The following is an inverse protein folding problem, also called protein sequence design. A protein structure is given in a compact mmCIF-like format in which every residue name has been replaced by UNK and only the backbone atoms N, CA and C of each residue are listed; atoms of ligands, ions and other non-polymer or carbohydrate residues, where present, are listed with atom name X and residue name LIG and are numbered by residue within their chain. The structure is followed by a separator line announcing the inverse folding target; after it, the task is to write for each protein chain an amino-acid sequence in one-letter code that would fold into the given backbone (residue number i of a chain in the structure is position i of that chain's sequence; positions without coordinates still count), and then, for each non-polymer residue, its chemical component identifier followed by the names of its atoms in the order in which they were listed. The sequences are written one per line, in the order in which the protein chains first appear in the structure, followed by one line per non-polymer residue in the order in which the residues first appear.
data_IF_994787377011
#
_entry.id   IF_994787377011
#
_cell.length_a   1.000
_cell.length_b   1.000
_cell.length_c   1.000
_cell.angle_alpha   90.00
_cell.angle_beta   90.00
_cell.angle_gamma   90.00
#
_symmetry.space_group_name_H-M   'P 1'
#
loop_
_entity.id
_entity.type
_entity.pdbx_description
1 polymer ?
#
# COMPACT_ATOMS: atom_id res chain seq x y z
N UNK A 1 -34.92 61.43 26.87
CA UNK A 1 -34.05 60.16 27.35
C UNK A 1 -33.53 59.20 25.84
N UNK A 2 -32.12 59.16 26.49
CA UNK A 2 -31.46 58.53 25.35
C UNK A 2 -31.13 56.99 25.76
N UNK A 3 -31.64 56.54 24.81
CA UNK A 3 -31.67 54.89 24.77
C UNK A 3 -29.60 54.64 24.39
N UNK A 4 -29.44 54.32 25.38
CA UNK A 4 -28.06 53.47 25.10
C UNK A 4 -28.12 51.80 24.15
N UNK A 5 -28.06 52.23 23.02
CA UNK A 5 -28.27 50.93 22.38
C UNK A 5 -26.99 50.07 22.55
N UNK A 6 -26.94 49.36 23.67
CA UNK A 6 -25.59 48.34 23.71
C UNK A 6 -25.26 47.14 22.85
N UNK A 7 -24.44 47.93 21.82
CA UNK A 7 -23.61 46.88 21.11
C UNK A 7 -23.07 46.21 21.87
N UNK A 8 -23.76 45.18 21.90
CA UNK A 8 -23.07 43.92 22.51
C UNK A 8 -22.07 43.36 21.78
N UNK A 9 -20.43 43.68 21.42
CA UNK A 9 -19.76 42.80 20.35
C UNK A 9 -20.21 41.11 20.59
N UNK A 10 -20.31 41.21 19.47
CA UNK A 10 -20.93 39.26 19.29
C UNK A 10 -19.24 38.85 18.98
N UNK A 11 -18.71 38.38 19.85
CA UNK A 11 -17.20 37.89 19.91
C UNK A 11 -17.70 36.71 18.62
N UNK A 12 -17.28 37.18 17.81
CA UNK A 12 -17.50 36.03 16.80
C UNK A 12 -16.46 34.85 16.99
N UNK A 13 -16.76 34.19 17.93
CA UNK A 13 -15.48 33.20 18.23
C UNK A 13 -15.29 32.57 16.89
N UNK A 14 -13.96 32.69 16.12
CA UNK A 14 -13.09 32.10 15.19
C UNK A 14 -13.45 30.51 15.81
N UNK A 15 -14.21 29.78 15.11
CA UNK A 15 -14.33 28.44 15.01
C UNK A 15 -12.89 28.58 14.44
N UNK A 16 -11.72 27.96 14.97
CA UNK A 16 -10.28 27.62 14.45
C UNK A 16 -10.85 26.35 13.98
N UNK A 17 -11.21 26.10 13.03
CA UNK A 17 -11.80 24.89 12.11
C UNK A 17 -9.86 24.32 12.59
N UNK A 18 -9.25 24.46 13.52
CA UNK A 18 -8.04 23.29 13.36
C UNK A 18 -8.46 21.94 11.99
N UNK A 19 -8.14 22.29 10.90
CA UNK A 19 -7.79 21.14 10.07
C UNK A 19 -6.69 20.59 10.67
N UNK A 20 -6.67 19.73 11.21
CA UNK A 20 -6.12 18.65 11.55
C UNK A 20 -5.76 17.65 10.12
N UNK A 21 -4.82 18.08 9.26
CA UNK A 21 -4.16 17.87 8.01
C UNK A 21 -3.52 16.62 8.93
N UNK A 22 -4.93 15.36 8.37
CA UNK A 22 -4.17 14.23 9.40
C UNK A 22 -3.35 13.94 7.87
N UNK A 23 -1.65 14.30 8.16
CA UNK A 23 -0.30 13.99 7.68
C UNK A 23 -0.96 12.44 7.89
N UNK A 24 -0.97 11.52 7.56
CA UNK A 24 -0.64 10.44 6.97
C UNK A 24 0.60 9.91 7.15
N UNK A 25 0.97 9.61 8.68
CA UNK A 25 2.25 9.69 8.92
C UNK A 25 2.80 8.60 7.80
N UNK A 26 2.40 7.46 6.75
CA UNK A 26 2.28 6.31 6.24
C UNK A 26 2.35 6.81 4.75
N UNK A 27 3.24 7.21 4.10
CA UNK A 27 3.47 7.85 2.27
C UNK A 27 4.46 6.69 2.27
N UNK A 28 3.94 5.41 2.12
CA UNK A 28 4.61 4.66 1.85
C UNK A 28 4.69 4.17 0.15
N UNK A 29 5.85 3.92 -0.73
CA UNK A 29 5.29 3.50 -2.02
C UNK A 29 4.41 2.24 -2.47
N UNK A 30 3.80 2.10 -3.19
CA UNK A 30 2.79 1.40 -3.28
C UNK A 30 3.12 0.06 -4.53
N UNK A 31 3.17 -0.89 -4.77
CA UNK A 31 3.21 -1.32 -5.60
C UNK A 31 2.27 -2.76 -6.19
N UNK A 32 1.93 -2.54 -7.32
CA UNK A 32 0.11 -3.68 -7.64
C UNK A 32 0.74 -4.58 -7.96
N UNK A 33 0.15 -5.59 -7.73
CA UNK A 33 0.61 -6.59 -8.53
C UNK A 33 -0.79 -7.98 -8.69
N UNK A 34 -0.67 -8.00 -9.77
CA UNK A 34 -2.61 -8.24 -10.59
C UNK A 34 -1.79 -9.77 -10.17
N UNK A 35 -3.25 -10.60 -9.99
CA UNK A 35 -3.66 -11.69 -9.85
C UNK A 35 -4.35 -12.15 -10.74
N UNK A 36 -4.44 -13.13 -11.86
CA UNK A 36 -5.38 -13.62 -13.11
C UNK A 36 -5.38 -14.90 -12.83
N UNK A 37 -5.95 -16.14 -12.65
CA UNK A 37 -6.12 -17.32 -12.90
C UNK A 37 -4.78 -18.26 -12.81
N UNK A 38 -3.76 -18.14 -12.07
CA UNK A 38 -2.28 -18.11 -11.68
C UNK A 38 -1.46 -17.38 -12.55
N UNK A 39 -1.84 -16.49 -13.39
CA UNK A 39 -0.50 -15.67 -13.75
C UNK A 39 -0.76 -14.24 -13.01
N UNK A 40 0.67 -13.85 -13.15
CA UNK A 40 1.10 -12.53 -12.05
C UNK A 40 1.36 -11.43 -12.93
N UNK A 41 0.79 -10.54 -13.00
CA UNK A 41 1.62 -9.57 -13.70
C UNK A 41 1.41 -8.28 -12.54
N UNK A 42 3.22 -7.68 -12.83
CA UNK A 42 3.90 -7.67 -13.68
C UNK A 42 4.90 -9.25 -13.14
N UNK A 43 5.40 -9.78 -13.59
CA UNK A 43 6.32 -10.58 -13.49
C UNK A 43 7.84 -10.53 -12.34
N UNK A 44 8.12 -9.33 -12.78
CA UNK A 44 8.91 -8.77 -12.05
C UNK A 44 9.04 -7.43 -11.79
N UNK A 45 9.41 -6.75 -10.62
CA UNK A 45 9.14 -5.18 -9.65
C UNK A 45 10.00 -4.86 -9.06
N UNK A 46 10.62 -3.75 -9.39
CA UNK A 46 11.80 -2.85 -8.98
C UNK A 46 11.07 -2.16 -7.41
N UNK A 47 11.71 -2.49 -6.64
CA UNK A 47 11.23 -2.05 -5.49
C UNK A 47 12.33 -0.94 -4.52
N UNK A 48 12.39 -0.52 -4.16
CA UNK A 48 13.45 0.47 -2.94
C UNK A 48 14.18 -0.74 -1.88
N UNK A 49 15.24 -0.82 -2.07
CA UNK A 49 15.61 -0.96 -0.68
C UNK A 49 16.09 -0.59 0.04
N UNK A 50 15.83 -0.91 1.65
CA UNK A 50 15.83 -0.05 2.83
C UNK A 50 15.37 0.85 3.59
N UNK A 51 13.98 0.51 2.35
CA UNK A 51 12.71 1.48 2.66
C UNK A 51 11.71 1.03 3.19
N UNK A 52 10.71 1.05 3.66
CA UNK A 52 9.24 0.42 3.95
C UNK A 52 8.37 0.56 2.38
N UNK A 53 7.63 -0.24 2.46
CA UNK A 53 6.53 -0.17 1.05
C UNK A 53 5.48 -1.09 1.40
N UNK A 54 4.53 -0.52 0.60
CA UNK A 54 3.08 -1.50 0.41
C UNK A 54 3.25 -2.53 -0.92
N UNK A 55 3.05 -3.65 -0.66
CA UNK A 55 2.62 -4.75 -1.97
C UNK A 55 0.78 -4.49 -2.02
N UNK A 56 0.45 -3.97 -3.11
CA UNK A 56 -1.34 -4.11 -3.28
C UNK A 56 -1.66 -4.86 -4.06
N UNK A 57 -2.27 -6.56 -3.72
CA UNK A 57 -2.44 -7.43 -4.71
C UNK A 57 -4.08 -7.72 -4.77
N UNK A 58 -4.05 -7.78 -5.92
CA UNK A 58 -5.86 -7.90 -6.89
C UNK A 58 -5.70 -8.86 -7.36
N UNK A 59 -6.88 -9.64 -6.76
CA UNK A 59 -7.30 -10.95 -8.20
C UNK A 59 -8.05 -10.30 -8.61
N UNK A 60 -7.63 -10.31 -10.13
CA UNK A 60 -8.57 -10.04 -10.96
C UNK A 60 -9.39 -11.25 -11.66
N UNK A 61 -8.93 -12.61 -11.29
CA UNK A 61 -9.43 -13.54 -12.17
C UNK A 61 -10.66 -14.30 -11.62
N UNK A 62 -11.41 -15.21 -11.83
CA UNK A 62 -12.33 -16.01 -11.09
C UNK A 62 -11.71 -17.19 -10.08
N UNK A 63 -11.02 -17.68 -9.46
CA UNK A 63 -10.53 -18.34 -8.61
C UNK A 63 -9.46 -17.79 -8.02
N UNK A 64 -9.30 -18.47 -6.43
CA UNK A 64 -8.37 -18.15 -5.37
C UNK A 64 -7.51 -17.92 -5.25
N UNK A 65 -6.78 -17.09 -5.16
CA UNK A 65 -4.94 -17.10 -5.28
C UNK A 65 -4.31 -17.06 -4.16
N UNK A 66 -3.10 -17.27 -3.93
CA UNK A 66 -2.64 -17.36 -2.79
C UNK A 66 -1.23 -16.54 -2.83
N UNK A 67 -0.60 -15.68 -2.32
CA UNK A 67 0.59 -15.00 -2.56
C UNK A 67 1.13 -15.83 -1.93
N UNK A 68 2.40 -16.40 -2.27
CA UNK A 68 3.48 -16.35 -0.93
C UNK A 68 4.91 -16.37 -1.60
N UNK A 69 5.70 -15.99 -0.22
CA UNK A 69 6.95 -15.65 -0.56
C UNK A 69 7.85 -16.50 0.63
N UNK A 70 8.98 -17.31 0.52
CA UNK A 70 9.75 -17.92 1.70
C UNK A 70 10.58 -17.05 2.09
N UNK A 71 10.77 -16.23 1.00
CA UNK A 71 12.02 -15.17 1.67
C UNK A 71 11.61 -14.14 2.32
N UNK A 72 10.37 -13.69 2.15
CA UNK A 72 9.62 -12.60 2.83
C UNK A 72 9.20 -12.79 3.82
N UNK A 73 8.56 -14.19 4.05
CA UNK A 73 7.66 -14.86 4.66
C UNK A 73 6.72 -14.17 5.16
N UNK A 74 5.67 -14.24 3.92
CA UNK A 74 4.67 -13.45 3.90
C UNK A 74 3.85 -14.51 3.17
N UNK A 75 2.55 -14.10 3.35
CA UNK A 75 1.82 -15.15 2.62
C UNK A 75 0.12 -14.73 2.69
N UNK A 76 -0.46 -14.53 1.48
CA UNK A 76 -2.19 -13.95 1.62
C UNK A 76 -3.18 -14.41 0.95
N UNK A 77 -3.83 -15.17 0.94
CA UNK A 77 -4.98 -15.39 0.29
C UNK A 77 -5.77 -14.20 -0.29
N UNK A 78 -6.39 -14.28 -1.37
CA UNK A 78 -7.50 -13.40 -1.71
C UNK A 78 -8.41 -14.29 -2.73
N UNK A 79 -9.41 -14.06 -2.06
CA UNK A 79 -10.86 -14.52 -3.29
C UNK A 79 -10.76 -13.88 -4.50
N UNK A 80 -11.96 -14.05 -5.68
CA UNK A 80 -12.16 -13.61 -6.64
C UNK A 80 -12.52 -12.31 -6.71
N UNK A 81 -11.82 -10.86 -6.92
CA UNK A 81 -12.46 -10.29 -6.79
C UNK A 81 -11.70 -9.32 -5.72
N UNK A 82 -11.05 -9.55 -4.68
CA UNK A 82 -9.97 -9.24 -3.55
C UNK A 82 -9.28 -8.52 -3.89
N UNK A 83 -8.77 -6.73 -3.08
CA UNK A 83 -7.83 -6.30 -3.09
C UNK A 83 -7.44 -6.54 -1.63
N UNK A 84 -6.28 -6.95 -1.50
CA UNK A 84 -5.30 -6.70 -0.25
C UNK A 84 -4.05 -6.12 -0.51
N UNK A 85 -3.40 -5.87 1.60
CA UNK A 85 -2.08 -5.00 1.00
C UNK A 85 -1.16 -5.84 2.47
N UNK A 86 -0.16 -5.89 1.61
CA UNK A 86 1.35 -6.52 2.62
C UNK A 86 2.49 -5.22 2.79
N UNK A 87 2.73 -5.24 3.64
CA UNK A 87 3.74 -3.85 4.17
C UNK A 87 4.68 -4.88 4.44
N UNK A 88 5.84 -4.59 3.68
CA UNK A 88 7.21 -4.65 3.95
C UNK A 88 7.80 -3.98 4.38
N UNK A 89 8.94 -4.04 5.24
CA UNK A 89 9.27 -3.42 6.48
C UNK A 89 10.62 -2.81 5.93
N UNK A 90 11.51 -3.59 5.14
CA UNK A 90 13.08 -3.28 4.39
C UNK A 90 13.21 -4.40 4.08
N UNK A 91 14.05 -4.39 2.97
CA UNK A 91 14.44 -5.46 2.43
C UNK A 91 15.89 -4.87 1.94
N UNK A 92 16.91 -6.03 1.92
CA UNK A 92 18.58 -5.79 1.76
C UNK A 92 18.59 -5.87 0.18
N UNK A 93 19.06 -5.70 -0.38
CA UNK A 93 19.29 -5.26 -1.97
C UNK A 93 19.37 -7.21 -2.38
N UNK A 94 18.72 -7.14 -3.50
CA UNK A 94 18.78 -8.38 -4.12
C UNK A 94 17.04 -8.55 -4.74
N UNK A 95 16.64 -10.25 -5.15
CA UNK A 95 15.49 -10.61 -5.61
C UNK A 95 15.14 -11.48 -4.85
N UNK A 96 13.79 -11.14 -4.34
CA UNK A 96 12.83 -11.70 -3.43
C UNK A 96 11.68 -12.68 -4.73
N UNK A 97 11.55 -13.69 -4.33
CA UNK A 97 11.04 -14.88 -5.63
C UNK A 97 9.60 -14.61 -4.40
N UNK A 98 8.05 -14.91 -5.30
CA UNK A 98 7.06 -14.54 -4.92
C UNK A 98 5.80 -15.74 -5.58
N UNK A 99 5.16 -16.14 -5.65
CA UNK A 99 4.27 -17.08 -6.71
C UNK A 99 2.90 -16.92 -6.09
N UNK A 100 1.87 -17.91 -7.01
CA UNK A 100 0.74 -18.23 -6.05
C UNK A 100 0.33 -19.44 -5.64
N UNK A 101 0.57 -19.98 -4.72
CA UNK A 101 0.38 -21.27 -4.00
C UNK A 101 -0.81 -22.20 -4.43
N UNK A 102 -1.71 -21.59 -5.06
CA UNK A 102 -2.84 -22.22 -5.77
C UNK A 102 -2.59 -22.17 -7.04
N UNK A 103 -1.15 -22.05 -7.62
CA UNK A 103 -1.64 -22.39 -9.02
C UNK A 103 -0.09 -22.48 -9.26
N UNK A 104 0.61 -23.82 -8.87
CA UNK A 104 1.97 -23.59 -8.66
C UNK A 104 2.53 -24.24 -9.79
N UNK A 105 1.75 -24.69 -11.15
CA UNK A 105 2.60 -24.61 -12.43
C UNK A 105 2.46 -23.47 -13.35
N UNK A 106 2.16 -22.34 -12.75
CA UNK A 106 2.29 -21.71 -13.25
C UNK A 106 3.66 -20.48 -13.43
N UNK A 107 4.43 -19.92 -14.30
CA UNK A 107 5.41 -19.03 -13.64
C UNK A 107 5.22 -17.94 -12.62
N UNK A 108 7.09 -18.40 -11.33
CA UNK A 108 6.38 -17.37 -10.37
C UNK A 108 7.15 -15.90 -10.72
N UNK A 109 6.90 -15.30 -9.97
CA UNK A 109 7.43 -13.53 -10.40
C UNK A 109 8.49 -13.22 -9.12
N UNK A 110 8.98 -11.85 -9.01
CA UNK A 110 10.10 -11.77 -7.74
C UNK A 110 10.20 -10.16 -7.80
N UNK A 111 10.62 -9.40 -6.91
CA UNK A 111 10.90 -8.38 -6.20
C UNK A 111 12.73 -8.47 -6.95
N UNK A 112 12.49 -7.33 -6.74
CA UNK A 112 14.05 -6.71 -7.50
C UNK A 112 14.08 -5.44 -6.13
N UNK A 113 15.16 -5.85 -5.20
CA UNK A 113 15.44 -4.64 -4.27
C UNK A 113 16.56 -4.41 -4.67
N UNK A 114 16.29 -2.65 -5.02
CA UNK A 114 17.93 -2.19 -5.80
C UNK A 114 17.81 -0.89 -4.40
N UNK A 115 19.19 -0.38 -4.45
CA UNK A 115 19.41 0.90 -3.75
C UNK A 115 18.71 2.17 -4.45
N UNK A 116 18.12 3.27 -4.05
CA UNK A 116 18.12 4.25 -5.36
C UNK A 116 19.03 4.76 -5.66
N UNK A 117 19.12 5.33 -6.48
CA UNK A 117 20.46 5.87 -7.05
C UNK A 117 21.43 7.27 -6.06
N UNK A 118 22.40 7.09 -6.02
CA UNK A 118 22.97 8.22 -5.80
C UNK A 118 22.62 9.35 -6.36
N UNK A 119 22.48 10.77 -5.52
CA UNK A 119 22.41 12.07 -6.43
C UNK A 119 23.66 12.35 -7.37
#
# INVERSE_FOLDING_TARGET
MPVFARLIPIAAGAALLSMSVATSAEDYPVFVIEFKDGAISPPAIEVPAGTRFKLELRNTGLSPVEFESLELRKEKVLGPGATSFIVIRSLDPGEYRFFDDFHLDMPSAKLIAREPASP
#
